data_IF_553374879042
#
_entry.id   IF_553374879042
#
_cell.length_a   1.000
_cell.length_b   1.000
_cell.length_c   1.000
_cell.angle_alpha   90.00
_cell.angle_beta   90.00
_cell.angle_gamma   90.00
#
_symmetry.space_group_name_H-M   'P 1'
#
loop_
_entity.id
_entity.type
_entity.pdbx_description
1 polymer ?
#
# COMPACT_ATOMS: atom_id res chain seq x y z
N UNK A 1 4.88 -13.77 18.78
CA UNK A 1 3.78 -13.75 19.17
C UNK A 1 2.62 -13.29 17.90
N UNK A 2 2.35 -14.57 17.31
CA UNK A 2 1.61 -14.34 16.29
C UNK A 2 0.01 -14.23 17.10
N UNK A 3 -0.61 -13.50 16.91
CA UNK A 3 -1.93 -13.35 18.03
C UNK A 3 -2.99 -12.43 16.77
N UNK A 4 -4.07 -12.63 17.57
CA UNK A 4 -5.46 -11.78 16.96
C UNK A 4 -4.91 -10.41 16.87
N UNK A 5 -4.41 -9.51 17.87
CA UNK A 5 -3.70 -8.10 17.95
C UNK A 5 -2.86 -7.69 16.82
N UNK A 6 -2.19 -8.81 16.09
CA UNK A 6 -1.00 -7.78 15.00
C UNK A 6 -2.17 -8.45 13.52
N UNK A 7 -3.28 -9.03 13.66
CA UNK A 7 -4.15 -8.92 12.67
C UNK A 7 -5.32 -7.54 12.27
N UNK A 8 -5.94 -7.61 13.77
CA UNK A 8 -6.37 -6.32 14.08
C UNK A 8 -5.56 -5.24 13.65
N UNK A 9 -4.62 -4.86 14.11
CA UNK A 9 -3.37 -4.24 13.94
C UNK A 9 -3.26 -3.54 12.04
N UNK A 10 -2.79 -4.63 11.45
CA UNK A 10 -2.62 -4.67 9.91
C UNK A 10 -4.37 -3.99 9.64
N UNK A 11 -5.47 -4.75 9.53
CA UNK A 11 -6.58 -4.34 9.19
C UNK A 11 -6.76 -2.86 9.14
N UNK A 12 -6.78 -2.49 10.52
CA UNK A 12 -6.47 -0.79 11.26
C UNK A 12 -5.73 0.09 10.06
N UNK A 13 -4.29 -0.40 9.63
CA UNK A 13 -3.86 0.25 9.25
C UNK A 13 -4.13 0.60 7.91
N UNK A 14 -4.78 -0.33 7.13
CA UNK A 14 -5.48 -0.86 5.81
C UNK A 14 -6.48 0.27 5.82
N UNK A 15 -7.62 0.01 6.74
CA UNK A 15 -8.66 1.04 6.61
C UNK A 15 -8.41 2.63 6.52
N UNK A 16 -7.01 2.87 7.60
CA UNK A 16 -7.03 4.25 7.90
C UNK A 16 -6.23 4.76 6.66
N UNK A 17 -5.69 3.88 6.03
CA UNK A 17 -4.66 4.80 4.86
C UNK A 17 -6.03 4.44 3.80
N UNK A 18 -7.18 3.80 3.45
CA UNK A 18 -8.17 3.88 2.27
C UNK A 18 -9.01 5.30 2.49
N UNK A 19 -9.15 5.20 3.88
CA UNK A 19 -9.71 6.62 4.33
C UNK A 19 -9.19 7.91 3.88
N UNK A 20 -7.81 8.02 3.93
CA UNK A 20 -7.24 9.17 3.43
C UNK A 20 -7.34 9.13 2.29
N UNK A 21 -6.81 8.06 1.53
CA UNK A 21 -7.43 8.18 -0.12
C UNK A 21 -8.29 8.49 -0.56
N UNK A 22 -9.43 8.41 0.26
CA UNK A 22 -11.10 8.43 -0.35
C UNK A 22 -11.03 10.22 0.16
N UNK A 23 -10.68 10.51 1.42
CA UNK A 23 -10.83 11.76 1.19
C UNK A 23 -10.07 12.83 1.00
N UNK A 24 -8.98 12.46 0.24
CA UNK A 24 -8.10 13.32 -0.42
C UNK A 24 -8.47 13.36 -1.70
N UNK A 25 -8.87 12.20 -2.51
CA UNK A 25 -9.34 12.06 -3.95
C UNK A 25 -10.69 11.97 -4.46
N UNK A 26 -11.46 12.26 -3.39
CA UNK A 26 -12.71 12.25 -3.45
C UNK A 26 -13.72 10.93 -4.35
N UNK A 27 -13.12 9.94 -3.50
CA UNK A 27 -13.14 8.57 -4.66
C UNK A 27 -13.81 7.67 -3.06
N UNK A 28 -14.64 6.63 -3.54
CA UNK A 28 -14.29 5.43 -2.33
C UNK A 28 -13.42 4.42 -2.90
N UNK A 29 -12.11 4.88 -1.96
CA UNK A 29 -11.10 3.74 -1.57
C UNK A 29 -11.30 2.70 -0.97
N UNK A 30 -11.46 1.29 -0.96
CA UNK A 30 -11.62 0.39 -0.19
C UNK A 30 -10.29 -1.07 -0.52
N UNK A 31 -10.48 -1.16 1.14
CA UNK A 31 -9.44 -2.14 1.37
C UNK A 31 -9.57 -3.90 0.78
N UNK A 32 -8.53 -4.23 -0.25
CA UNK A 32 -9.39 -5.71 -0.33
C UNK A 32 -9.11 -6.86 0.23
N UNK A 33 -10.15 -7.91 0.09
CA UNK A 33 -10.51 -8.72 1.60
C UNK A 33 -10.62 -10.06 0.52
N UNK A 34 -10.02 -11.38 1.46
CA UNK A 34 -10.25 -12.57 0.88
C UNK A 34 -9.55 -12.93 -0.39
N UNK A 35 -9.90 -13.80 -1.08
CA UNK A 35 -8.94 -14.22 -2.64
C UNK A 35 -8.58 -12.51 -3.17
N UNK A 36 -9.39 -11.70 -3.28
CA UNK A 36 -9.01 -10.59 -4.14
C UNK A 36 -7.68 -9.63 -3.40
N UNK A 37 -7.45 -10.45 -2.11
CA UNK A 37 -6.50 -9.63 -1.36
C UNK A 37 -5.34 -10.21 -1.50
N UNK A 38 -5.45 -11.89 -1.67
CA UNK A 38 -4.22 -13.30 -2.28
C UNK A 38 -3.82 -12.85 -3.83
N UNK A 39 -4.12 -12.21 -4.58
CA UNK A 39 -3.93 -11.04 -5.42
C UNK A 39 -2.62 -10.38 -5.63
N UNK A 40 -2.30 -10.29 -4.10
CA UNK A 40 -0.94 -9.49 -3.66
C UNK A 40 -1.06 -8.14 -3.01
N UNK A 41 -1.78 -7.28 -3.03
CA UNK A 41 -2.20 -5.73 -3.02
C UNK A 41 -3.17 -5.51 -2.02
N UNK A 42 -2.90 -4.80 -0.83
CA UNK A 42 -3.97 -4.36 -0.19
C UNK A 42 -5.06 -3.47 -0.37
N UNK A 43 -5.03 -2.25 -1.48
CA UNK A 43 -5.76 -1.60 -1.69
C UNK A 43 -5.25 -0.89 -3.36
N UNK A 44 -6.07 -0.08 -4.00
CA UNK A 44 -5.77 0.39 -5.61
C UNK A 44 -6.44 1.52 -5.66
N UNK A 45 -5.84 1.95 -6.88
CA UNK A 45 -6.29 3.32 -7.64
C UNK A 45 -6.19 3.68 -8.74
N UNK A 46 -6.79 3.68 -9.59
CA UNK A 46 -5.99 3.37 -11.00
C UNK A 46 -5.61 2.35 -11.34
N UNK A 47 -4.36 2.88 -11.61
CA UNK A 47 -3.04 1.79 -11.97
C UNK A 47 -2.09 1.28 -10.65
N UNK A 48 -2.22 2.42 -9.94
CA UNK A 48 -1.29 1.88 -8.49
C UNK A 48 -2.17 0.89 -7.60
N UNK A 49 -1.23 0.21 -7.17
CA UNK A 49 -1.07 -0.64 -6.66
C UNK A 49 -0.20 -0.64 -4.96
N UNK A 50 -0.95 -0.67 -3.93
CA UNK A 50 -0.85 -0.45 -2.50
C UNK A 50 -0.57 -1.42 -1.47
N UNK A 51 0.85 -2.04 -1.20
CA UNK A 51 1.12 -3.21 -0.05
C UNK A 51 0.59 -1.54 1.39
N UNK A 52 0.06 -2.52 2.20
CA UNK A 52 -0.05 -1.37 3.05
C UNK A 52 0.40 -1.55 4.82
N UNK A 53 1.27 -1.44 5.19
CA UNK A 53 2.23 -2.13 6.18
C UNK A 53 2.51 -0.22 7.45
N UNK A 54 1.32 -1.15 8.86
CA UNK A 54 1.63 -0.13 9.94
C UNK A 54 2.52 -1.33 11.22
N UNK A 55 3.78 -0.69 10.89
CA UNK A 55 4.31 -1.79 11.70
C UNK A 55 5.64 -0.79 12.31
N UNK A 56 6.31 -1.45 13.53
CA UNK A 56 7.61 -0.45 14.50
C UNK A 56 8.93 -1.05 13.27
N UNK A 57 8.79 -2.45 13.55
CA UNK A 57 10.08 -2.99 12.50
C UNK A 57 9.57 -2.81 11.26
N UNK A 58 10.65 -2.20 10.35
CA UNK A 58 10.52 -2.02 9.14
C UNK A 58 11.12 -2.95 8.06
N UNK A 59 10.41 -3.28 7.20
CA UNK A 59 11.04 -4.58 6.10
C UNK A 59 10.83 -3.95 4.78
N UNK A 60 10.92 -2.55 4.27
CA UNK A 60 10.59 -1.96 3.16
C UNK A 60 10.81 -2.63 2.19
N UNK A 61 12.02 -3.27 1.87
CA UNK A 61 12.79 -4.40 0.63
C UNK A 61 12.08 -5.87 0.50
N UNK A 62 11.19 -6.17 1.75
CA UNK A 62 10.63 -7.32 1.65
C UNK A 62 8.98 -7.08 1.11
N UNK A 63 8.41 -5.70 1.66
CA UNK A 63 7.09 -5.38 1.10
C UNK A 63 7.12 -5.25 -0.52
N UNK A 64 8.57 -4.60 -0.54
CA UNK A 64 8.40 -3.83 -2.23
C UNK A 64 8.37 -5.30 -3.12
N UNK A 65 9.30 -6.09 -2.54
CA UNK A 65 9.54 -7.46 -3.58
C UNK A 65 8.02 -7.77 -3.71
N UNK A 66 7.11 -8.08 -2.72
CA UNK A 66 5.66 -8.94 -2.58
C UNK A 66 5.01 -7.94 -3.42
N UNK A 67 5.00 -6.58 -3.42
CA UNK A 67 3.88 -6.01 -4.55
C UNK A 67 4.32 -5.93 -5.57
N UNK A 68 5.86 -5.61 -6.05
CA UNK A 68 6.46 -6.13 -7.26
C UNK A 68 6.26 -7.57 -7.98
N UNK A 69 5.87 -8.41 -6.98
CA UNK A 69 5.63 -9.92 -7.62
C UNK A 69 4.08 -9.97 -8.11
N UNK A 70 3.29 -8.79 -7.32
CA UNK A 70 1.89 -9.25 -7.35
C UNK A 70 1.25 -8.32 -8.36
N UNK A 71 2.33 -7.03 -9.15
CA UNK A 71 1.99 -6.10 -10.34
C UNK A 71 1.98 -6.41 -11.45
N UNK A 72 0.73 -6.34 -12.12
CA UNK A 72 0.66 -6.64 -14.07
C UNK A 72 1.62 -5.62 -14.61
N UNK A 73 1.60 -5.73 -15.74
CA UNK A 73 1.93 -5.06 -16.93
C UNK A 73 1.19 -3.68 -16.72
N UNK A 74 2.00 -2.50 -16.49
CA UNK A 74 1.35 -1.18 -16.39
C UNK A 74 0.92 -0.83 -15.10
N UNK A 75 1.23 -1.99 -13.70
CA UNK A 75 0.78 -1.68 -12.74
C UNK A 75 2.03 -0.80 -12.25
N UNK A 76 1.61 0.37 -11.17
CA UNK A 76 3.13 0.85 -10.33
C UNK A 76 2.58 -0.15 -9.25
N UNK A 77 3.57 -0.46 -8.67
CA UNK A 77 3.62 -1.07 -7.27
C UNK A 77 4.08 -0.24 -6.19
N UNK A 78 3.39 0.14 -5.05
CA UNK A 78 3.59 1.09 -4.12
C UNK A 78 3.65 0.81 -2.43
N UNK A 79 4.80 0.37 -1.84
CA UNK A 79 4.75 0.49 0.15
C UNK A 79 4.38 1.50 0.44
N UNK A 80 2.86 1.93 0.97
CA UNK A 80 2.71 2.62 1.89
C UNK A 80 2.92 2.20 3.47
N UNK A 81 3.82 2.74 4.09
CA UNK A 81 3.73 2.53 5.10
C UNK A 81 3.87 3.61 6.19
N UNK A 82 3.78 3.27 7.88
CA UNK A 82 3.71 3.87 8.90
C UNK A 82 4.57 3.17 10.17
N UNK A 83 5.07 3.79 11.29
CA UNK A 83 5.08 3.69 12.26
C UNK A 83 3.85 4.40 13.32
N UNK A 84 4.31 3.42 14.97
CA UNK A 84 2.96 3.94 15.54
C UNK A 84 3.68 5.85 15.70
N UNK A 85 2.80 7.14 15.87
CA UNK A 85 3.03 8.09 15.90
C UNK A 85 3.58 8.48 14.71
N UNK A 86 4.17 8.23 13.77
CA UNK A 86 4.83 8.68 12.53
C UNK A 86 3.71 9.02 11.47
N UNK A 87 4.22 9.94 10.62
CA UNK A 87 3.30 10.01 9.03
C UNK A 87 3.76 9.09 8.15
N UNK A 88 2.50 8.86 7.60
CA UNK A 88 2.33 8.24 6.09
C UNK A 88 3.81 8.47 5.03
N UNK A 89 3.95 7.23 5.15
CA UNK A 89 5.46 7.27 3.78
C UNK A 89 5.19 6.42 2.98
N UNK A 90 5.59 6.89 1.41
CA UNK A 90 5.60 5.80 0.25
C UNK A 90 7.00 5.60 -0.01
N UNK A 91 7.02 3.95 -0.74
CA UNK A 91 7.64 3.54 -1.57
C UNK A 91 7.77 3.00 -3.02
N UNK A 92 8.39 3.63 -3.98
CA UNK A 92 7.89 2.63 -4.87
C UNK A 92 9.71 2.99 -5.67
N UNK A 93 9.61 2.31 -6.98
CA UNK A 93 10.78 2.33 -7.52
C UNK A 93 11.18 3.35 -8.40
N UNK A 94 12.13 3.98 -8.35
CA UNK A 94 13.10 5.17 -8.98
C UNK A 94 12.09 5.50 -10.46
N UNK A 95 12.25 4.05 -11.26
CA UNK A 95 11.53 4.28 -12.70
C UNK A 95 10.22 4.44 -12.91
N UNK A 96 9.14 4.01 -11.64
CA UNK A 96 8.11 4.41 -11.60
C UNK A 96 7.60 6.09 -11.28
N UNK A 97 8.82 6.49 -10.18
CA UNK A 97 8.70 7.69 -9.95
C UNK A 97 9.06 8.78 -10.68
N UNK A 98 9.79 8.34 -12.35
CA UNK A 98 10.39 9.14 -12.79
C UNK A 98 9.02 10.12 -13.80
N UNK A 99 8.39 9.46 -14.52
CA UNK A 99 7.12 9.48 -15.18
C UNK A 99 6.32 10.64 -14.12
N UNK A 100 5.79 10.13 -13.20
CA UNK A 100 5.14 11.78 -12.15
C UNK A 100 5.91 12.87 -11.80
N UNK A 101 7.42 12.94 -11.92
CA UNK A 101 8.28 13.69 -11.52
C UNK A 101 8.21 14.66 -12.99
N UNK A 102 8.04 14.13 -14.17
CA UNK A 102 7.48 14.64 -15.39
C UNK A 102 6.57 14.97 -16.20
N UNK A 103 5.70 15.02 -14.62
CA UNK A 103 3.87 15.38 -15.39
C UNK A 103 3.78 14.71 -16.68
N UNK A 104 4.07 13.08 -16.38
CA UNK A 104 3.78 12.42 -17.92
C UNK A 104 2.42 10.91 -17.36
N UNK A 105 1.93 11.64 -16.04
CA UNK A 105 0.79 10.70 -15.64
C UNK A 105 -0.47 11.73 -15.31
#
# INVERSE_FOLDING_TARGET
>A
MTGRRSRNKGATGEREFCKLLSEELGIDVRRKLGQARDSGDDAQVGKFRFEVKRREKLAVMDWCRQVEQAAGDGDVPIVAFRQNGEEWRVVLKLEDFLPLLRGEL
#
